data_IF_065621690484
#
_entry.id   IF_065621690484
#
_cell.length_a   1.000
_cell.length_b   1.000
_cell.length_c   1.000
_cell.angle_alpha   90.00
_cell.angle_beta   90.00
_cell.angle_gamma   90.00
#
_symmetry.space_group_name_H-M   'P 1'
#
loop_
_entity.id
_entity.type
_entity.pdbx_description
1 polymer ?
#
# COMPACT_ATOMS: atom_id res chain seq x y z
N UNK A 1 10.95 -0.57 2.86
CA UNK A 1 10.30 -2.12 2.90
C UNK A 1 11.13 -3.08 2.17
N UNK A 2 11.02 -4.38 2.74
CA UNK A 2 11.41 -5.20 2.51
C UNK A 2 10.66 -6.40 1.65
N UNK A 3 9.00 -6.35 1.60
CA UNK A 3 8.41 -6.99 1.23
C UNK A 3 7.24 -6.49 0.53
N UNK A 4 6.48 -7.22 -0.28
CA UNK A 4 5.47 -5.98 -1.59
C UNK A 4 4.29 -5.73 0.15
N UNK A 5 3.46 -4.53 -0.11
CA UNK A 5 2.46 -4.15 0.54
C UNK A 5 1.31 -4.10 -0.51
N UNK A 6 -0.06 -4.17 0.24
CA UNK A 6 -0.94 -3.21 -0.18
C UNK A 6 -1.74 -2.14 0.94
N UNK A 7 -2.06 -1.81 -0.16
CA UNK A 7 -3.35 -0.74 0.50
C UNK A 7 -4.45 -0.11 -0.15
N UNK A 8 -5.03 0.77 -0.02
CA UNK A 8 -6.25 2.14 -0.36
C UNK A 8 -5.49 2.64 -0.75
N UNK A 9 -5.96 3.49 -2.00
CA UNK A 9 -5.57 4.96 -2.63
C UNK A 9 -6.64 5.59 -1.95
N UNK A 10 -5.81 6.31 -0.84
CA UNK A 10 -6.75 7.88 -0.70
C UNK A 10 -6.60 9.08 -1.68
N UNK A 11 -5.00 9.20 -2.29
CA UNK A 11 -5.69 10.25 -3.10
C UNK A 11 -4.66 10.02 -4.35
N UNK A 12 -4.98 10.13 -5.39
CA UNK A 12 -4.26 10.15 -6.55
C UNK A 12 -4.00 11.82 -7.41
N UNK A 13 -2.40 11.60 -7.29
CA UNK A 13 -1.57 12.76 -7.86
C UNK A 13 -1.03 12.54 -9.54
N UNK A 14 -0.59 13.33 -10.54
CA UNK A 14 -0.52 12.77 -11.52
C UNK A 14 0.28 12.01 -12.16
N UNK A 15 1.51 11.28 -11.72
CA UNK A 15 2.48 10.44 -11.70
C UNK A 15 2.21 9.68 -9.88
N UNK A 16 1.58 9.52 -9.21
CA UNK A 16 1.96 8.71 -7.77
C UNK A 16 0.89 8.83 -7.08
N UNK A 17 0.45 8.06 -6.23
CA UNK A 17 -0.79 8.00 -5.53
C UNK A 17 -0.39 7.65 -3.95
N UNK A 18 -1.16 8.86 -2.97
CA UNK A 18 -1.43 8.43 -1.58
C UNK A 18 -2.15 7.13 -1.26
N UNK A 19 -1.17 6.43 -0.75
CA UNK A 19 -1.54 4.59 0.06
C UNK A 19 -1.78 4.44 1.28
N UNK A 20 -2.91 4.24 1.77
CA UNK A 20 -2.88 3.81 3.37
C UNK A 20 -2.87 2.12 3.12
N UNK A 21 -1.64 1.95 3.79
CA UNK A 21 -0.79 0.47 4.32
C UNK A 21 -1.99 -0.20 4.43
N UNK A 22 -2.38 -1.09 4.10
CA UNK A 22 -3.22 -1.74 4.96
C UNK A 22 -3.10 -3.12 5.35
N UNK A 23 -1.94 -3.90 4.18
CA UNK A 23 -1.59 -5.52 4.28
C UNK A 23 -0.03 -5.24 4.22
N UNK A 24 0.73 -6.09 4.94
CA UNK A 24 2.80 -5.75 4.93
C UNK A 24 2.65 -6.71 5.58
N UNK A 25 3.87 -6.97 5.60
CA UNK A 25 4.69 -7.89 6.09
C UNK A 25 5.26 -7.79 7.84
N UNK A 26 4.41 -8.10 8.95
CA UNK A 26 5.05 -7.54 9.98
C UNK A 26 5.79 -7.87 10.86
N UNK A 27 6.65 -8.80 10.52
CA UNK A 27 8.11 -9.18 10.34
C UNK A 27 8.73 -8.68 10.57
N UNK A 28 9.01 -8.23 9.32
CA UNK A 28 10.18 -7.36 8.25
C UNK A 28 9.93 -5.67 8.53
N UNK A 29 8.74 -5.31 8.06
CA UNK A 29 8.19 -3.82 7.65
C UNK A 29 7.26 -3.26 8.83
N UNK A 30 7.48 -3.54 9.82
CA UNK A 30 6.69 -2.76 10.97
C UNK A 30 7.08 -1.87 11.40
N UNK A 31 8.59 -1.67 11.71
CA UNK A 31 9.24 -0.67 11.80
C UNK A 31 9.50 0.66 11.09
N UNK A 32 8.90 0.41 9.84
CA UNK A 32 8.84 1.30 8.65
C UNK A 32 7.48 1.97 8.09
N UNK A 33 6.67 1.18 8.24
CA UNK A 33 5.20 1.08 8.63
C UNK A 33 5.02 2.08 9.85
N UNK A 34 5.53 2.00 10.78
CA UNK A 34 4.92 2.94 11.96
C UNK A 34 5.97 4.49 12.00
N UNK A 35 6.72 4.25 11.38
CA UNK A 35 7.60 5.65 10.71
C UNK A 35 6.77 6.53 9.70
N UNK A 36 6.11 5.81 8.64
CA UNK A 36 4.97 6.02 7.62
C UNK A 36 4.14 6.55 8.08
N UNK A 37 3.72 6.25 9.54
CA UNK A 37 2.33 6.87 10.07
C UNK A 37 1.25 5.78 8.89
N UNK A 38 1.45 4.69 8.91
CA UNK A 38 0.70 3.89 7.69
C UNK A 38 0.00 4.55 6.13
N UNK A 39 1.16 5.37 6.29
CA UNK A 39 0.43 6.12 4.93
C UNK A 39 2.10 6.94 3.60
N UNK A 40 1.88 6.13 2.51
CA UNK A 40 3.04 6.53 1.67
C UNK A 40 2.55 6.86 0.39
N UNK A 41 3.78 7.38 -0.49
CA UNK A 41 3.30 7.77 -1.89
C UNK A 41 3.68 6.97 -2.70
N UNK A 42 3.54 6.25 -3.59
CA UNK A 42 3.67 5.38 -4.14
C UNK A 42 3.82 5.88 -6.17
N UNK A 43 4.36 5.32 -6.91
CA UNK A 43 4.48 5.80 -8.53
C UNK A 43 3.35 5.23 -8.97
N UNK A 44 2.38 5.66 -9.88
CA UNK A 44 1.59 4.59 -10.24
C UNK A 44 2.25 3.31 -11.18
N UNK A 45 3.59 3.96 -11.31
CA UNK A 45 4.47 3.09 -12.88
C UNK A 45 4.25 2.00 -11.91
N UNK A 46 4.36 1.75 -10.58
CA UNK A 46 5.29 0.87 -9.30
C UNK A 46 3.57 -0.11 -9.21
N UNK A 47 2.90 0.71 -9.22
CA UNK A 47 1.51 0.22 -8.66
C UNK A 47 0.96 -1.26 -9.24
N UNK A 48 0.79 -2.56 -8.89
CA UNK A 48 -0.36 -3.16 -9.20
C UNK A 48 -2.04 -3.45 -9.03
N UNK A 49 -2.48 -3.72 -9.29
CA UNK A 49 -3.87 -4.07 -9.25
C UNK A 49 -4.32 -5.45 -8.57
N UNK A 50 -4.50 -5.30 -7.18
CA UNK A 50 -4.42 -6.43 -5.98
C UNK A 50 -6.24 -7.06 -6.57
N UNK A 51 -7.01 -7.76 -7.46
CA UNK A 51 -7.94 -8.01 -7.08
C UNK A 51 -8.98 -7.56 -5.83
N UNK A 52 -9.87 -7.23 -5.89
CA UNK A 52 -10.56 -6.76 -4.79
C UNK A 52 -11.15 -8.29 -4.64
N UNK A 53 -10.51 -8.76 -3.53
CA UNK A 53 -11.30 -10.70 -2.96
C UNK A 53 -12.94 -10.23 -2.98
N UNK A 54 -13.36 -10.68 -3.95
CA UNK A 54 -15.24 -10.82 -3.65
C UNK A 54 -15.56 -12.19 -3.14
N UNK A 55 -15.69 -11.34 -1.71
CA UNK A 55 -16.55 -12.32 -0.81
C UNK A 55 -17.48 -12.98 -1.52
N UNK A 56 -17.47 -14.34 -1.63
CA UNK A 56 -18.33 -15.10 -2.76
C UNK A 56 -20.03 -14.95 -2.41
N UNK A 57 -20.61 -14.98 -2.81
CA UNK A 57 -22.14 -14.53 -2.35
C UNK A 57 -22.67 -16.36 -1.90
#
# INVERSE_FOLDING_TARGET
MEADFAGIVEKVYENSALVAITDYDTKTDRMNIQDLQNKTVVSLSKMKLKPRATKGA
#
